data_IF_414018131644
#
_entry.id   IF_414018131644
#
_cell.length_a   1.000
_cell.length_b   1.000
_cell.length_c   1.000
_cell.angle_alpha   90.00
_cell.angle_beta   90.00
_cell.angle_gamma   90.00
#
_symmetry.space_group_name_H-M   'P 1'
#
loop_
_entity.id
_entity.type
_entity.pdbx_description
1 polymer ?
#
# COMPACT_ATOMS: atom_id res chain seq x y z
N UNK A 1 36.48 75.27 -3.71
CA UNK A 1 36.65 74.36 -2.49
C UNK A 1 35.56 73.64 -2.73
N UNK A 2 35.80 72.14 -3.02
CA UNK A 2 35.51 71.06 -3.58
C UNK A 2 35.51 70.22 -2.85
N UNK A 3 34.62 69.28 -1.61
CA UNK A 3 35.19 68.32 -0.81
C UNK A 3 34.73 66.90 -1.25
N UNK A 4 36.02 65.98 -0.90
CA UNK A 4 35.89 64.20 -1.47
C UNK A 4 34.60 63.93 -0.84
N UNK A 5 33.62 63.06 -1.17
CA UNK A 5 33.04 62.08 -0.24
C UNK A 5 33.82 60.51 -0.33
N UNK A 6 34.62 60.47 0.87
CA UNK A 6 34.54 59.05 0.92
C UNK A 6 33.23 58.30 1.30
N UNK A 7 33.16 57.03 0.23
CA UNK A 7 32.08 55.89 0.74
C UNK A 7 32.48 54.84 1.58
N UNK A 8 31.98 54.80 2.52
CA UNK A 8 31.91 53.69 3.47
C UNK A 8 30.94 52.55 3.14
N UNK A 9 32.26 51.43 2.74
CA UNK A 9 31.46 50.28 2.31
C UNK A 9 31.22 49.39 3.47
N UNK A 10 29.63 49.18 4.06
CA UNK A 10 29.20 48.68 5.17
C UNK A 10 29.21 46.92 4.66
N UNK A 11 30.54 46.03 4.97
CA UNK A 11 30.08 44.60 5.01
C UNK A 11 28.47 43.92 5.93
N UNK A 12 27.77 44.07 5.39
CA UNK A 12 26.53 43.06 5.89
C UNK A 12 27.14 41.53 5.95
N UNK A 13 27.38 41.30 6.61
CA UNK A 13 27.58 39.58 7.48
C UNK A 13 26.00 39.00 7.88
N UNK A 14 25.55 38.78 7.09
CA UNK A 14 24.07 37.66 7.08
C UNK A 14 24.67 36.48 7.82
N UNK A 15 24.01 36.38 8.86
CA UNK A 15 24.37 35.27 9.49
C UNK A 15 22.65 34.37 9.41
N UNK A 16 23.33 33.48 8.46
CA UNK A 16 22.28 32.07 7.82
C UNK A 16 22.04 31.29 9.49
N UNK A 17 20.99 31.62 9.93
CA UNK A 17 20.96 30.97 10.92
C UNK A 17 19.94 29.12 10.08
N UNK A 18 20.96 28.26 10.41
CA UNK A 18 20.34 27.17 9.88
C UNK A 18 19.41 26.22 10.51
N UNK A 19 18.22 26.19 10.68
CA UNK A 19 17.13 25.64 11.84
C UNK A 19 17.50 24.17 12.05
N UNK A 20 17.45 23.52 12.94
CA UNK A 20 17.98 22.06 13.15
C UNK A 20 17.25 21.40 12.46
N UNK A 21 17.63 20.29 11.74
CA UNK A 21 17.10 19.64 10.76
C UNK A 21 16.74 18.54 12.14
N UNK A 22 15.37 18.47 12.57
CA UNK A 22 15.27 17.29 13.72
C UNK A 22 15.21 16.45 12.73
N UNK A 23 16.18 15.26 12.46
CA UNK A 23 16.51 13.89 12.08
C UNK A 23 15.00 13.03 12.59
N UNK A 24 14.27 12.63 11.70
CA UNK A 24 13.24 11.63 12.31
C UNK A 24 14.40 10.34 12.77
N UNK A 25 13.96 10.24 14.20
CA UNK A 25 14.90 9.25 14.73
C UNK A 25 14.17 7.89 14.64
N UNK A 26 14.90 6.38 14.02
CA UNK A 26 13.66 5.08 13.90
C UNK A 26 13.32 5.12 15.60
N UNK A 27 11.51 4.84 14.93
CA UNK A 27 10.87 4.67 16.34
C UNK A 27 11.57 3.71 17.12
N UNK A 28 11.13 3.57 18.42
CA UNK A 28 11.54 3.16 19.67
C UNK A 28 11.16 1.60 18.60
N UNK A 29 12.15 0.45 18.79
CA UNK A 29 10.98 -0.62 19.00
C UNK A 29 10.32 -1.08 19.59
N UNK A 30 9.64 -1.11 20.58
CA UNK A 30 8.44 -1.32 21.80
C UNK A 30 7.63 0.50 21.49
N UNK A 31 6.50 -0.14 21.50
CA UNK A 31 5.15 1.04 22.21
C UNK A 31 5.65 0.93 23.44
N UNK A 32 4.97 2.12 24.13
CA UNK A 32 5.02 2.54 25.76
C UNK A 32 4.67 1.13 26.57
N UNK A 33 3.87 0.74 26.01
CA UNK A 33 2.98 -0.65 27.02
C UNK A 33 3.74 -1.93 26.39
N UNK A 34 4.73 -2.08 25.81
CA UNK A 34 5.72 -2.95 25.43
C UNK A 34 5.41 -4.06 24.67
N UNK A 35 4.88 -3.38 23.18
CA UNK A 35 4.40 -3.96 22.34
C UNK A 35 5.35 -4.32 20.99
N UNK A 36 5.33 -5.24 20.03
CA UNK A 36 6.29 -4.95 18.93
C UNK A 36 5.91 -3.32 18.10
N UNK A 37 6.95 -2.79 18.14
CA UNK A 37 6.41 -1.28 17.33
C UNK A 37 6.47 -1.09 16.10
N UNK A 38 4.85 -1.38 15.02
CA UNK A 38 5.03 -1.60 13.50
C UNK A 38 4.20 -0.34 12.74
N UNK A 39 3.98 0.73 14.50
CA UNK A 39 3.65 2.15 13.69
C UNK A 39 4.90 2.88 12.68
N UNK A 40 3.82 3.32 11.80
CA UNK A 40 4.39 4.17 10.48
C UNK A 40 3.76 4.16 9.55
N UNK A 41 4.15 5.20 8.29
CA UNK A 41 3.79 5.19 7.02
C UNK A 41 4.34 4.16 6.25
N UNK A 42 3.65 3.40 5.98
CA UNK A 42 4.31 2.14 5.32
C UNK A 42 3.68 1.73 4.00
N UNK A 43 4.21 1.55 2.31
CA UNK A 43 3.56 1.01 1.24
C UNK A 43 3.71 -0.34 1.31
N UNK A 44 2.98 -0.83 0.34
CA UNK A 44 2.43 -1.87 -0.02
C UNK A 44 3.03 -2.51 -1.45
N UNK A 45 3.73 -1.84 -2.29
CA UNK A 45 3.95 -1.85 -3.78
C UNK A 45 4.79 -3.60 -3.99
N UNK A 46 3.60 -4.42 -4.82
CA UNK A 46 4.60 -5.68 -4.91
C UNK A 46 4.18 -6.40 -6.53
N UNK A 47 5.37 -5.98 -7.24
CA UNK A 47 4.42 -6.55 -8.74
C UNK A 47 3.61 -7.88 -9.08
N UNK A 48 4.06 -8.74 -7.58
CA UNK A 48 3.83 -10.26 -8.07
C UNK A 48 2.62 -10.86 -8.34
N UNK A 49 2.07 -11.25 -9.22
CA UNK A 49 0.49 -11.26 -10.08
C UNK A 49 0.02 -11.81 -8.75
N UNK A 50 -1.34 -11.33 -9.03
CA UNK A 50 -2.22 -12.52 -7.75
C UNK A 50 -1.90 -13.66 -7.91
N UNK A 51 -2.49 -14.25 -8.86
CA UNK A 51 -2.74 -15.63 -9.39
C UNK A 51 -1.51 -15.97 -10.41
N UNK A 52 -0.73 -17.20 -10.75
CA UNK A 52 0.18 -17.45 -11.47
C UNK A 52 -0.04 -17.23 -13.25
N UNK A 53 0.13 -16.25 -13.81
CA UNK A 53 -0.35 -16.31 -15.25
C UNK A 53 0.06 -18.19 -16.19
N UNK A 54 -1.01 -18.07 -16.71
CA UNK A 54 -0.25 -18.96 -17.92
C UNK A 54 -0.39 -18.71 -19.08
N UNK A 55 0.08 -19.42 -20.37
CA UNK A 55 0.57 -19.23 -21.61
C UNK A 55 -0.63 -17.95 -22.21
N UNK A 56 -1.40 -18.21 -21.63
CA UNK A 56 -3.34 -17.56 -22.50
C UNK A 56 -3.47 -16.42 -21.47
N UNK A 57 -2.81 -16.10 -20.27
CA UNK A 57 -2.86 -14.86 -19.66
C UNK A 57 -2.16 -14.04 -20.21
N UNK A 58 -0.74 -14.07 -20.10
CA UNK A 58 0.72 -13.84 -20.85
C UNK A 58 0.11 -13.56 -22.22
N UNK A 59 -0.82 -14.07 -23.23
CA UNK A 59 -1.04 -13.39 -24.49
C UNK A 59 -2.06 -12.47 -24.32
N UNK A 60 -3.11 -12.56 -23.35
CA UNK A 60 -3.84 -11.93 -23.38
C UNK A 60 -3.56 -10.43 -22.79
N UNK A 61 -2.84 -10.66 -21.27
CA UNK A 61 -1.73 -9.28 -20.87
C UNK A 61 -1.15 -8.82 -22.00
N UNK A 62 -0.62 -8.76 -22.93
CA UNK A 62 0.64 -8.36 -23.84
C UNK A 62 0.42 -7.35 -24.36
N UNK A 63 -0.90 -7.11 -24.80
CA UNK A 63 -1.40 -5.38 -25.32
C UNK A 63 -1.46 -4.87 -24.10
N UNK A 64 -1.59 -5.35 -23.29
CA UNK A 64 -1.79 -3.66 -21.42
C UNK A 64 -0.12 -3.46 -21.25
N UNK A 65 0.42 -4.12 -21.89
CA UNK A 65 1.79 -3.91 -21.06
C UNK A 65 2.61 -2.69 -21.42
N UNK A 66 1.80 -1.92 -22.08
CA UNK A 66 2.22 -0.39 -22.75
C UNK A 66 1.40 0.68 -21.64
N UNK A 67 0.43 0.25 -20.92
CA UNK A 67 -0.61 0.89 -20.14
C UNK A 67 -0.29 0.53 -18.37
N UNK A 68 0.27 -0.28 -18.47
CA UNK A 68 0.86 -1.63 -17.32
C UNK A 68 2.51 -2.32 -17.33
N UNK A 69 3.15 -1.71 -17.34
CA UNK A 69 4.36 -2.31 -17.73
C UNK A 69 4.29 -3.42 -16.38
N UNK A 70 5.34 -4.44 -16.89
CA UNK A 70 5.44 -5.86 -16.03
C UNK A 70 4.31 -6.81 -15.77
N UNK A 71 3.38 -6.16 -16.35
CA UNK A 71 1.74 -7.13 -16.27
C UNK A 71 1.89 -8.62 -17.09
N UNK A 72 2.83 -8.58 -18.16
CA UNK A 72 2.67 -9.98 -19.09
C UNK A 72 4.26 -10.40 -19.32
N UNK A 73 5.44 -9.51 -17.99
CA UNK A 73 6.47 -10.37 -18.06
C UNK A 73 7.04 -10.89 -16.51
N UNK A 74 7.49 -11.69 -16.01
CA UNK A 74 8.52 -11.83 -15.23
C UNK A 74 9.44 -10.43 -14.69
N UNK A 75 9.68 -9.27 -13.75
CA UNK A 75 10.06 -8.25 -13.54
C UNK A 75 10.91 -8.85 -13.56
N UNK A 76 12.52 -8.63 -13.84
CA UNK A 76 14.01 -8.86 -13.48
C UNK A 76 14.04 -7.65 -12.67
N UNK A 77 15.20 -8.12 -11.24
CA UNK A 77 15.85 -7.03 -10.90
C UNK A 77 16.42 -6.13 -11.85
N UNK A 78 16.35 -5.00 -11.78
CA UNK A 78 17.40 -4.17 -12.78
C UNK A 78 18.67 -4.52 -12.40
N UNK A 79 19.17 -4.37 -13.60
CA UNK A 79 20.76 -5.19 -13.71
C UNK A 79 22.08 -3.84 -12.11
N UNK A 80 21.88 -2.71 -12.02
CA UNK A 80 21.74 -1.92 -11.04
C UNK A 80 20.70 -2.17 -9.82
N UNK A 81 20.49 -1.75 -8.64
CA UNK A 81 20.28 -1.42 -7.60
C UNK A 81 20.38 0.04 -7.53
N UNK A 82 19.33 1.05 -7.80
CA UNK A 82 19.18 2.38 -7.21
C UNK A 82 19.34 2.36 -5.93
N UNK A 83 21.04 2.62 -5.28
CA UNK A 83 20.63 2.98 -3.57
C UNK A 83 19.54 4.06 -3.17
N UNK A 84 18.93 4.85 -4.00
CA UNK A 84 18.00 5.64 -4.28
C UNK A 84 16.42 5.23 -4.55
N UNK A 85 16.24 4.04 -4.89
CA UNK A 85 14.87 3.30 -5.67
C UNK A 85 14.28 3.48 -3.72
N UNK A 86 14.44 3.33 -3.04
CA UNK A 86 13.77 3.87 -1.09
C UNK A 86 13.29 5.29 -1.15
N UNK A 87 14.21 6.23 -1.61
CA UNK A 87 13.88 7.47 -1.60
C UNK A 87 13.54 8.06 -2.76
N UNK A 88 12.61 8.01 -4.62
CA UNK A 88 12.11 8.35 -4.98
C UNK A 88 10.56 8.36 -5.04
N UNK A 89 10.60 6.79 -4.11
CA UNK A 89 9.00 6.56 -4.28
C UNK A 89 8.30 6.03 -5.47
N UNK A 90 7.10 5.81 -4.96
CA UNK A 90 6.19 5.04 -6.37
C UNK A 90 6.48 6.04 -7.69
N UNK A 91 7.12 5.13 -9.11
CA UNK A 91 7.36 6.00 -10.21
C UNK A 91 5.81 5.45 -11.25
N UNK A 92 5.28 6.48 -11.50
CA UNK A 92 3.97 6.46 -12.58
C UNK A 92 3.73 8.02 -12.95
N UNK A 93 2.73 8.09 -13.41
CA UNK A 93 2.01 9.31 -14.59
C UNK A 93 1.44 9.68 -13.47
N UNK A 94 0.69 9.28 -12.21
CA UNK A 94 0.07 9.94 -10.83
C UNK A 94 1.13 9.44 -10.11
N UNK A 95 2.12 9.46 -9.53
CA UNK A 95 3.07 9.14 -8.61
C UNK A 95 2.57 7.75 -7.66
N UNK A 96 2.39 6.95 -8.65
CA UNK A 96 1.73 5.80 -8.36
C UNK A 96 2.12 4.01 -9.01
N UNK A 97 2.01 3.87 -8.67
CA UNK A 97 2.79 2.07 -9.09
C UNK A 97 4.06 1.82 -8.45
N UNK A 98 4.04 0.35 -8.78
CA UNK A 98 5.74 -0.18 -8.32
C UNK A 98 6.93 0.60 -8.11
N UNK A 99 6.95 0.97 -8.91
CA UNK A 99 8.26 2.12 -9.84
C UNK A 99 8.91 0.87 -10.03
N UNK A 100 10.28 1.20 -8.89
CA UNK A 100 11.72 0.07 -9.32
C UNK A 100 11.54 -1.04 -7.87
N UNK A 101 10.18 -1.35 -7.30
CA UNK A 101 10.22 -2.05 -6.45
C UNK A 101 10.16 -3.55 -7.12
N UNK A 102 11.39 -4.56 -6.45
CA UNK A 102 11.82 -5.90 -6.63
C UNK A 102 10.76 -6.23 -6.50
N UNK A 103 10.08 -7.02 -7.54
CA UNK A 103 9.53 -8.84 -7.52
C UNK A 103 10.62 -10.22 -6.61
N UNK A 104 10.36 -10.56 -5.86
CA UNK A 104 10.83 -11.42 -5.70
C UNK A 104 10.78 -12.36 -6.56
N UNK A 105 11.96 -13.01 -7.28
CA UNK A 105 12.30 -13.98 -8.38
C UNK A 105 11.43 -15.59 -8.04
N UNK A 106 11.65 -15.90 -6.91
CA UNK A 106 10.84 -17.18 -6.33
C UNK A 106 9.74 -17.09 -6.10
N UNK A 107 9.02 -15.88 -5.75
CA UNK A 107 7.26 -15.92 -6.02
C UNK A 107 6.93 -16.32 -7.13
N UNK A 108 6.52 -17.08 -8.24
CA UNK A 108 5.50 -16.79 -9.43
C UNK A 108 4.29 -16.15 -8.94
N UNK A 109 3.67 -16.08 -7.97
CA UNK A 109 2.23 -15.39 -7.29
C UNK A 109 1.92 -14.90 -5.71
N UNK A 110 1.24 -14.14 -5.74
CA UNK A 110 0.59 -14.01 -4.30
C UNK A 110 -0.11 -15.35 -3.61
N UNK A 111 -0.82 -16.18 -4.57
CA UNK A 111 -1.23 -17.16 -3.45
C UNK A 111 -0.13 -18.15 -3.88
N UNK A 112 -0.11 -18.79 -2.55
CA UNK A 112 0.99 -19.86 -2.46
C UNK A 112 0.64 -21.21 -2.19
N UNK A 113 -0.69 -21.07 -1.61
CA UNK A 113 -1.64 -22.33 -1.52
C UNK A 113 -2.98 -21.91 -2.13
N UNK A 114 -3.23 -23.22 -3.45
CA UNK A 114 -3.15 -24.13 -3.80
C UNK A 114 -1.88 -24.17 -4.43
N UNK A 115 -0.50 -24.87 -4.57
CA UNK A 115 0.44 -24.99 -5.22
C UNK A 115 0.59 -23.99 -6.81
N UNK A 116 -0.71 -24.44 -7.29
CA UNK A 116 -0.77 -24.26 -8.91
C UNK A 116 -0.67 -22.25 -8.99
N UNK A 117 -0.70 -21.70 -7.86
CA UNK A 117 -1.09 -20.18 -7.70
C UNK A 117 -1.74 -19.85 -7.76
N UNK A 118 -3.32 -20.50 -8.09
CA UNK A 118 -4.31 -20.05 -8.46
C UNK A 118 -5.38 -20.22 -8.00
N UNK A 119 -6.28 -19.04 -7.72
CA UNK A 119 -7.55 -19.95 -6.50
C UNK A 119 -8.68 -20.59 -6.88
N UNK A 120 -8.79 -21.32 -6.11
CA UNK A 120 -9.83 -22.13 -5.96
C UNK A 120 -11.61 -21.75 -6.36
N UNK A 121 -11.42 -21.18 -7.38
CA UNK A 121 -13.30 -20.75 -8.11
C UNK A 121 -14.00 -21.43 -8.41
N UNK A 122 -15.14 -21.59 -7.44
CA UNK A 122 -16.29 -22.38 -7.75
C UNK A 122 -16.79 -21.95 -9.35
N UNK A 123 -17.35 -22.32 -10.26
CA UNK A 123 -17.89 -22.05 -11.36
C UNK A 123 -18.74 -21.12 -11.12
N UNK A 124 -20.02 -21.51 -9.92
CA UNK A 124 -20.46 -20.07 -9.82
C UNK A 124 -20.28 -19.09 -9.57
N UNK A 125 -19.09 -18.84 -8.59
CA UNK A 125 -18.19 -17.78 -8.49
C UNK A 125 -17.72 -16.97 -9.93
N UNK A 126 -17.48 -17.14 -10.98
CA UNK A 126 -16.88 -17.33 -11.77
C UNK A 126 -17.67 -16.49 -12.79
N UNK A 127 -19.08 -17.59 -12.93
CA UNK A 127 -19.94 -16.63 -13.76
C UNK A 127 -21.00 -15.65 -12.76
N UNK A 128 -21.09 -15.46 -11.45
CA UNK A 128 -21.43 -14.16 -10.97
C UNK A 128 -20.28 -13.33 -11.42
N UNK A 129 -19.03 -13.42 -11.02
CA UNK A 129 -18.20 -12.25 -11.85
C UNK A 129 -18.34 -11.86 -13.22
N UNK A 130 -18.74 -12.72 -14.22
CA UNK A 130 -18.32 -12.14 -15.28
C UNK A 130 -19.78 -11.82 -15.78
N UNK A 131 -20.85 -11.81 -15.08
CA UNK A 131 -22.14 -10.92 -15.23
C UNK A 131 -21.98 -9.77 -14.61
N UNK A 132 -21.33 -9.34 -13.57
CA UNK A 132 -21.27 -8.33 -13.16
C UNK A 132 -20.23 -7.76 -13.95
N UNK A 133 -19.41 -8.19 -14.12
CA UNK A 133 -18.40 -7.47 -15.11
C UNK A 133 -19.05 -6.36 -16.75
N UNK A 134 -19.87 -7.29 -17.10
CA UNK A 134 -20.41 -7.13 -18.06
C UNK A 134 -21.34 -5.74 -17.96
N UNK A 135 -22.45 -5.75 -17.07
CA UNK A 135 -23.16 -5.00 -16.40
C UNK A 135 -22.66 -3.82 -15.72
N UNK A 136 -21.57 -3.61 -15.93
CA UNK A 136 -20.76 -2.90 -14.39
C UNK A 136 -20.87 -1.39 -14.71
N UNK A 137 -21.32 -0.66 -16.19
CA UNK A 137 -21.73 0.32 -16.44
C UNK A 137 -22.68 0.69 -17.10
N UNK A 138 -23.59 -0.63 -16.53
CA UNK A 138 -25.43 -0.07 -16.93
C UNK A 138 -25.78 0.93 -15.53
N UNK A 139 -25.16 1.16 -14.56
CA UNK A 139 -25.79 2.04 -13.56
C UNK A 139 -25.28 1.89 -12.52
N UNK A 140 -25.44 2.84 -11.55
CA UNK A 140 -25.09 2.95 -9.76
C UNK A 140 -25.07 1.98 -9.03
N UNK A 141 -26.43 0.92 -9.30
CA UNK A 141 -26.39 0.19 -9.02
C UNK A 141 -25.81 -1.08 -9.23
N UNK A 142 -25.31 -1.12 -10.31
CA UNK A 142 -24.17 -3.05 -10.74
C UNK A 142 -22.36 -1.75 -10.64
N UNK A 143 -22.49 -0.59 -10.09
CA UNK A 143 -20.80 -0.18 -10.73
C UNK A 143 -20.52 -1.13 -8.94
N UNK A 144 -19.06 -1.23 -8.71
CA UNK A 144 -18.88 -1.88 -7.61
C UNK A 144 -18.53 -0.91 -6.74
N UNK A 145 -18.62 -1.56 -5.29
CA UNK A 145 -18.40 -0.49 -3.71
C UNK A 145 -16.97 0.49 -4.27
N UNK A 146 -16.01 0.11 -5.20
CA UNK A 146 -14.80 0.98 -4.78
C UNK A 146 -15.29 1.91 -6.14
N UNK A 147 -16.02 1.62 -7.32
CA UNK A 147 -16.09 2.95 -7.97
C UNK A 147 -17.29 3.85 -7.52
N UNK A 148 -17.85 3.45 -6.83
CA UNK A 148 -18.56 4.25 -5.93
C UNK A 148 -18.02 5.30 -4.39
N UNK A 149 -16.72 4.63 -4.32
CA UNK A 149 -16.11 5.50 -3.20
C UNK A 149 -16.61 5.17 -2.06
N UNK A 150 -17.12 3.87 -2.11
CA UNK A 150 -17.67 3.46 -0.68
C UNK A 150 -16.52 2.62 0.71
N UNK A 151 -15.85 1.54 -0.79
CA UNK A 151 -14.46 0.78 0.09
C UNK A 151 -13.89 -0.08 -0.94
N UNK A 152 -12.66 -0.54 -0.71
CA UNK A 152 -12.33 -1.59 -1.37
C UNK A 152 -12.32 -2.89 -0.53
N UNK A 153 -13.02 -2.79 0.90
CA UNK A 153 -12.77 -3.97 2.03
C UNK A 153 -12.21 -4.62 2.05
N UNK A 154 -12.42 -6.34 2.90
CA UNK A 154 -11.05 -7.01 2.86
C UNK A 154 -11.22 -8.42 2.10
N UNK A 155 -9.94 -8.82 1.47
CA UNK A 155 -8.90 -8.20 1.16
C UNK A 155 -8.65 -7.19 0.21
N UNK A 156 -9.51 -6.39 -0.57
CA UNK A 156 -9.24 -5.85 -1.18
C UNK A 156 -8.00 -4.22 -0.86
N UNK A 157 -8.84 -3.64 0.34
CA UNK A 157 -7.74 -3.10 1.04
C UNK A 157 -6.41 -3.17 0.93
N UNK A 158 -6.44 -4.49 1.15
CA UNK A 158 -4.67 -5.35 1.71
C UNK A 158 -4.26 -5.16 0.61
N UNK A 159 -4.47 -5.63 -0.69
CA UNK A 159 -3.88 -6.00 -1.49
C UNK A 159 -2.56 -4.80 -2.07
N UNK A 160 -1.95 -5.35 -2.92
CA UNK A 160 -0.76 -4.23 -3.42
C UNK A 160 -1.85 -3.63 -4.90
N UNK A 161 -1.83 -2.50 -4.43
CA UNK A 161 -2.81 -1.76 -5.35
C UNK A 161 -1.34 -1.08 -6.13
N UNK A 162 -1.66 -0.64 -7.78
CA UNK A 162 -0.71 -0.19 -8.79
C UNK A 162 -1.40 1.75 -7.97
N UNK A 163 -2.45 1.87 -7.50
CA UNK A 163 -3.23 3.47 -7.14
C UNK A 163 -3.22 3.58 -5.76
N UNK A 164 -2.62 4.32 -4.76
CA UNK A 164 -2.87 4.39 -3.60
C UNK A 164 -2.47 3.31 -2.41
N UNK A 165 -1.37 3.08 -2.59
CA UNK A 165 -0.95 1.69 -2.02
C UNK A 165 -0.07 1.90 -0.85
N UNK A 166 -0.44 3.42 0.00
CA UNK A 166 -0.33 3.81 1.13
C UNK A 166 -0.52 3.41 2.64
N UNK A 167 -0.09 3.44 3.29
CA UNK A 167 -0.49 2.89 4.85
C UNK A 167 -0.48 3.32 5.78
N UNK A 168 -0.89 3.98 6.92
CA UNK A 168 -0.63 4.51 8.05
C UNK A 168 -0.92 3.66 9.39
N UNK A 169 -0.31 2.60 10.11
CA UNK A 169 -0.20 1.87 10.86
C UNK A 169 -0.10 2.93 11.97
N UNK A 170 -1.16 2.92 12.88
CA UNK A 170 -1.50 3.75 14.42
C UNK A 170 -1.98 2.61 15.52
N UNK A 171 -0.65 2.66 16.18
CA UNK A 171 -0.84 1.80 17.47
C UNK A 171 -1.44 2.78 18.76
N UNK A 172 -2.36 2.34 19.57
CA UNK A 172 -2.71 2.83 20.55
C UNK A 172 -3.52 1.86 21.80
N UNK A 173 -3.29 1.89 23.11
CA UNK A 173 -3.27 1.08 23.89
C UNK A 173 -5.10 0.00 24.09
N UNK A 174 -5.04 -1.10 23.52
CA UNK A 174 -5.79 -2.52 22.98
C UNK A 174 -6.09 -1.33 21.53
N UNK A 175 -5.47 -1.28 20.63
CA UNK A 175 -6.12 -1.21 19.47
C UNK A 175 -5.12 -1.41 18.53
N UNK A 176 -4.69 -1.94 17.21
CA UNK A 176 -3.75 -1.34 15.81
C UNK A 176 -4.96 -0.73 14.72
N UNK A 177 -4.61 0.10 14.25
CA UNK A 177 -5.18 0.60 13.58
C UNK A 177 -4.61 0.49 12.01
N UNK A 178 -4.84 0.06 10.79
CA UNK A 178 -4.36 0.32 9.50
C UNK A 178 -5.55 1.03 8.53
N UNK A 179 -4.69 2.81 8.55
CA UNK A 179 -5.37 3.75 7.65
C UNK A 179 -5.07 3.44 6.23
N UNK A 180 -5.65 3.50 5.45
CA UNK A 180 -5.79 2.80 3.85
C UNK A 180 -5.40 4.60 3.20
N UNK A 181 -5.11 4.64 2.43
CA UNK A 181 -4.38 6.16 1.51
C UNK A 181 -6.19 6.16 0.91
N UNK A 182 -5.77 4.45 0.61
CA UNK A 182 -7.04 4.63 -0.58
C UNK A 182 -8.60 4.20 -0.11
N UNK A 183 -9.70 5.83 -0.25
CA UNK A 183 -10.99 5.38 0.42
C UNK A 183 -10.90 6.40 1.62
N UNK A 184 -9.56 6.78 2.21
CA UNK A 184 -9.40 6.97 3.70
C UNK A 184 -10.16 6.17 4.42
N UNK A 185 -9.98 4.68 4.56
CA UNK A 185 -11.01 4.06 5.37
C UNK A 185 -9.95 3.95 6.45
N UNK A 186 -10.86 3.45 7.47
CA UNK A 186 -9.60 2.66 8.91
C UNK A 186 -10.20 1.29 8.77
N UNK A 187 -9.19 0.73 9.26
CA UNK A 187 -9.93 -1.12 9.93
C UNK A 187 -9.17 -0.98 11.11
N UNK A 188 -10.21 -0.77 12.14
CA UNK A 188 -9.92 -0.81 13.43
C UNK A 188 -9.71 -2.05 13.59
N UNK A 189 -8.61 -2.79 14.45
CA UNK A 189 -8.40 -4.01 14.99
C UNK A 189 -8.10 -3.49 16.73
N UNK A 190 -8.93 -4.27 17.49
CA UNK A 190 -8.85 -4.83 18.90
C UNK A 190 -8.24 -5.72 19.02
N UNK A 191 -7.18 -5.17 20.20
CA UNK A 191 -6.12 -6.56 20.48
C UNK A 191 -5.83 -6.79 21.81
N UNK A 192 -7.37 -6.78 22.52
CA UNK A 192 -7.79 -6.94 23.72
C UNK A 192 -9.08 -7.88 24.08
N UNK A 193 -9.44 -8.28 25.11
CA UNK A 193 -9.92 -9.89 25.49
C UNK A 193 -11.47 -9.39 25.25
N UNK A 194 -11.72 -8.20 24.46
CA UNK A 194 -13.56 -7.63 24.25
C UNK A 194 -14.10 -8.94 23.70
N UNK A 195 -15.38 -8.20 23.50
CA UNK A 195 -16.38 -9.69 23.07
C UNK A 195 -16.34 -9.19 21.41
N UNK A 196 -16.16 -10.64 20.43
CA UNK A 196 -16.65 -9.80 19.03
C UNK A 196 -18.22 -9.22 19.14
N UNK A 197 -18.34 -8.58 17.68
CA UNK A 197 -19.70 -7.91 17.64
C UNK A 197 -20.62 -9.50 17.34
N UNK A 198 -21.89 -9.07 17.55
CA UNK A 198 -22.61 -9.98 16.85
C UNK A 198 -22.76 -10.56 15.42
N UNK A 199 -22.90 -12.02 14.93
CA UNK A 199 -22.65 -12.41 13.72
C UNK A 199 -23.51 -11.51 12.80
N UNK A 200 -24.71 -11.14 13.01
CA UNK A 200 -25.74 -10.31 12.60
C UNK A 200 -25.25 -8.62 12.13
N UNK A 201 -24.33 -8.60 12.57
CA UNK A 201 -23.77 -7.16 12.23
C UNK A 201 -22.47 -7.27 11.05
N UNK A 202 -22.76 -7.12 9.99
CA UNK A 202 -21.62 -6.76 9.07
C UNK A 202 -21.26 -5.86 8.44
N UNK A 203 -19.64 -5.25 8.91
CA UNK A 203 -19.16 -4.48 8.23
C UNK A 203 -18.27 -4.73 7.24
N UNK A 204 -18.04 -3.57 5.85
CA UNK A 204 -17.15 -3.98 4.93
C UNK A 204 -15.87 -4.25 5.20
N UNK A 205 -15.30 -3.43 6.63
CA UNK A 205 -14.03 -4.70 6.80
C UNK A 205 -13.45 -5.62 7.85
N UNK A 206 -14.79 -6.24 8.08
CA UNK A 206 -14.97 -7.35 9.06
C UNK A 206 -15.33 -6.80 10.30
N UNK A 207 -14.76 -7.84 11.24
CA UNK A 207 -14.73 -7.39 12.71
C UNK A 207 -13.47 -7.85 13.11
N UNK A 208 -12.29 -7.47 13.09
CA UNK A 208 -11.42 -8.04 12.93
C UNK A 208 -11.04 -8.37 14.60
N UNK A 209 -10.00 -9.61 14.93
CA UNK A 209 -9.51 -9.14 16.14
C UNK A 209 -8.22 -9.33 16.13
N UNK A 210 -7.21 -9.32 17.14
CA UNK A 210 -5.97 -8.76 16.74
C UNK A 210 -5.27 -9.56 18.05
N UNK A 211 -3.71 -10.22 17.83
CA UNK A 211 -3.10 -10.48 19.01
C UNK A 211 -2.23 -10.57 18.65
N UNK A 212 -0.79 -10.42 19.70
CA UNK A 212 0.57 -10.60 19.71
C UNK A 212 0.92 -12.24 20.11
N UNK A 213 2.02 -12.67 18.99
CA UNK A 213 2.23 -14.17 18.81
C UNK A 213 3.91 -13.83 18.67
N UNK A 214 4.88 -12.91 20.06
CA UNK A 214 5.43 -12.92 20.07
C UNK A 214 6.08 -11.14 19.24
N UNK A 215 6.60 -11.46 17.79
CA UNK A 215 6.90 -9.73 17.14
C UNK A 215 5.73 -9.82 15.71
N UNK A 216 4.61 -11.02 16.35
CA UNK A 216 4.23 -11.08 14.90
C UNK A 216 2.44 -10.76 15.42
N UNK A 217 1.55 -9.86 14.80
CA UNK A 217 0.53 -9.18 14.87
C UNK A 217 -0.32 -10.20 14.52
N UNK A 218 -1.15 -11.36 14.82
CA UNK A 218 -2.21 -11.77 13.99
C UNK A 218 -3.20 -11.70 13.95
N UNK A 219 -3.85 -11.79 12.85
CA UNK A 219 -5.30 -10.74 12.59
C UNK A 219 -6.09 -11.72 12.29
N UNK A 220 -6.97 -12.42 12.69
CA UNK A 220 -8.62 -13.01 12.69
C UNK A 220 -10.01 -12.31 12.18
#
# INVERSE_FOLDING_TARGET
>A
MTTPHSFVCAALVTLVMVPPAFGQGSPPLRTPDGQPNIQGVWTNFDPTPFEAPDDIDLERLAPLAVWFPGTNRPQRPPATLSPEARSRGPQGPWGDGPGDALRNERRRSMIVDPPSGRAPLRDSAIARRNQNLVHLTDGWLTHTPWERCITRGIPGGMFPGGYGAGYQILQVPGYVVIFYEMIHEARIIPIDDRAPLSEDIRLWNGNPRGRWEGETLVVE
#
